data_IF_166038497395
#
_entry.id   IF_166038497395
#
_cell.length_a   1.000
_cell.length_b   1.000
_cell.length_c   1.000
_cell.angle_alpha   90.00
_cell.angle_beta   90.00
_cell.angle_gamma   90.00
#
_symmetry.space_group_name_H-M   'P 1'
#
loop_
_entity.id
_entity.type
_entity.pdbx_description
1 polymer ?
#
# COMPACT_ATOMS: atom_id res chain seq x y z
N UNK A 1 -18.48 -3.33 22.04
CA UNK A 1 -17.55 -2.20 22.56
C UNK A 1 -16.08 -2.67 21.48
N UNK A 2 -16.14 -1.39 20.92
CA UNK A 2 -14.74 -1.81 19.87
C UNK A 2 -13.46 -0.94 21.00
N UNK A 3 -12.54 -1.83 20.84
CA UNK A 3 -11.03 -1.28 21.67
C UNK A 3 -11.06 -0.09 21.24
N UNK A 4 -10.38 0.70 22.27
CA UNK A 4 -10.21 2.34 21.88
C UNK A 4 -8.73 2.88 21.96
N UNK A 5 -7.82 1.86 20.27
CA UNK A 5 -6.41 2.05 20.39
C UNK A 5 -5.96 2.48 19.38
N UNK A 6 -6.83 2.77 18.35
CA UNK A 6 -7.06 4.04 17.16
C UNK A 6 -6.68 5.23 17.30
N UNK A 7 -5.73 5.68 18.44
CA UNK A 7 -5.04 6.74 18.29
C UNK A 7 -3.71 6.85 18.05
N UNK A 8 -3.47 7.18 16.95
CA UNK A 8 -2.28 7.37 15.99
C UNK A 8 -2.39 8.05 14.64
N UNK A 9 -1.71 9.44 14.81
CA UNK A 9 -1.13 9.73 13.42
C UNK A 9 -0.83 8.97 11.83
N UNK A 10 -2.61 8.68 11.34
CA UNK A 10 -3.03 8.26 10.65
C UNK A 10 -2.25 7.68 8.98
N UNK A 11 -1.05 7.52 9.48
CA UNK A 11 -0.06 7.36 8.32
C UNK A 11 0.45 5.99 8.64
N UNK A 12 0.05 4.10 7.56
CA UNK A 12 0.49 3.34 7.98
C UNK A 12 2.31 3.15 8.17
N UNK A 13 2.99 2.29 8.62
CA UNK A 13 4.70 2.11 8.71
C UNK A 13 4.48 0.86 7.46
N UNK A 14 5.93 1.82 6.70
CA UNK A 14 5.93 0.75 5.97
C UNK A 14 6.75 -0.85 6.68
N UNK A 15 6.16 -1.83 5.71
CA UNK A 15 6.26 -3.24 6.13
C UNK A 15 7.68 -3.77 6.18
N UNK A 16 9.11 -3.97 7.20
CA UNK A 16 10.46 -4.20 6.52
C UNK A 16 10.61 -4.97 5.50
N UNK A 17 11.92 -4.64 4.78
CA UNK A 17 12.08 -5.02 3.19
C UNK A 17 11.71 -6.50 2.77
N UNK A 18 12.74 -7.05 3.76
CA UNK A 18 12.03 -8.83 4.05
C UNK A 18 10.88 -9.62 3.93
N UNK A 19 10.08 -8.81 4.29
CA UNK A 19 8.68 -9.63 4.43
C UNK A 19 7.75 -8.62 2.90
N UNK A 20 8.28 -7.70 2.38
CA UNK A 20 7.72 -6.99 1.16
C UNK A 20 7.92 -7.82 -0.10
N UNK A 21 9.17 -8.42 0.29
CA UNK A 21 9.54 -9.89 -1.17
C UNK A 21 9.34 -10.75 -0.99
N UNK A 22 8.70 -11.67 0.42
CA UNK A 22 7.94 -13.30 0.55
C UNK A 22 6.64 -13.27 -0.13
N UNK A 23 6.52 -14.36 -0.62
CA UNK A 23 5.70 -14.76 -1.26
C UNK A 23 4.95 -14.61 -2.51
N UNK A 24 4.37 -14.68 -3.39
CA UNK A 24 3.56 -14.25 -4.02
C UNK A 24 1.44 -14.12 -3.62
N UNK A 25 1.98 -13.90 -2.54
CA UNK A 25 0.66 -13.42 -1.40
C UNK A 25 0.32 -12.26 -1.14
N UNK A 26 0.80 -11.02 -2.10
CA UNK A 26 0.59 -9.83 -2.23
C UNK A 26 -0.28 -9.66 -3.79
N UNK A 27 -1.43 -9.50 -3.37
CA UNK A 27 -2.41 -9.13 -4.26
C UNK A 27 -2.80 -7.72 -4.03
N UNK A 28 -2.91 -6.95 -5.47
CA UNK A 28 -3.52 -6.22 -5.49
C UNK A 28 -5.35 -5.62 -5.54
N UNK A 29 -5.85 -4.92 -4.40
CA UNK A 29 -7.13 -4.83 -4.53
C UNK A 29 -7.24 -3.09 -4.62
N UNK A 30 -8.65 -3.19 -5.13
CA UNK A 30 -8.84 -1.67 -5.83
C UNK A 30 -10.12 -1.16 -4.67
N UNK A 31 -10.17 -0.10 -4.01
CA UNK A 31 -10.38 0.35 -2.54
C UNK A 31 -11.33 1.43 -3.64
N UNK A 32 -12.80 1.38 -2.87
CA UNK A 32 -13.78 3.04 -3.53
C UNK A 32 -13.57 3.55 -2.36
N UNK A 33 -12.56 4.56 -2.91
CA UNK A 33 -11.97 5.71 -2.00
C UNK A 33 -12.65 7.04 -2.24
N UNK A 34 -13.62 7.36 -1.95
CA UNK A 34 -13.76 9.23 -2.02
C UNK A 34 -12.65 9.59 -2.97
N UNK A 35 -11.57 10.04 -2.13
CA UNK A 35 -10.00 10.21 -2.66
C UNK A 35 -8.93 9.35 -2.31
N UNK A 36 -8.25 9.11 -3.77
CA UNK A 36 -7.39 8.44 -3.74
C UNK A 36 -6.05 8.95 -3.01
N UNK A 37 -5.66 7.78 -2.09
CA UNK A 37 -4.73 7.45 -1.14
C UNK A 37 -2.91 7.76 -1.59
N UNK A 38 -2.26 8.19 -0.80
CA UNK A 38 -0.68 7.97 -1.28
C UNK A 38 0.22 7.43 -1.69
N UNK A 39 0.96 7.06 -3.41
CA UNK A 39 1.40 5.82 -3.42
C UNK A 39 2.38 5.86 -2.12
N UNK A 40 3.24 4.33 -1.19
CA UNK A 40 4.09 4.23 -0.33
C UNK A 40 5.37 3.88 -1.17
N UNK A 41 5.48 3.32 -2.27
CA UNK A 41 7.09 3.37 -2.91
C UNK A 41 7.35 4.86 -2.85
N UNK A 42 8.69 4.26 -1.93
CA UNK A 42 9.76 5.27 -2.14
C UNK A 42 9.91 6.38 -3.29
N UNK A 43 10.18 7.50 -3.41
CA UNK A 43 10.45 8.71 -4.72
C UNK A 43 8.85 8.79 -5.09
N UNK A 44 8.00 7.90 -4.97
CA UNK A 44 6.81 8.12 -5.93
C UNK A 44 5.44 8.68 -4.93
N UNK A 45 5.48 10.45 -5.33
CA UNK A 45 4.40 10.95 -5.00
C UNK A 45 2.98 11.06 -5.40
N UNK A 46 2.76 10.00 -6.69
CA UNK A 46 1.50 9.96 -6.87
C UNK A 46 0.68 9.56 -6.25
N UNK A 47 -0.95 9.82 -6.66
CA UNK A 47 -1.93 8.86 -5.75
C UNK A 47 -2.36 7.45 -6.61
N UNK A 48 -3.20 6.40 -5.94
CA UNK A 48 -3.34 5.65 -6.09
C UNK A 48 -5.09 5.21 -5.10
N UNK A 49 -5.65 3.89 -5.65
CA UNK A 49 -6.95 3.31 -4.93
C UNK A 49 -6.07 2.00 -5.28
N UNK A 50 -5.23 1.37 -5.67
CA UNK A 50 -4.60 -0.39 -5.40
C UNK A 50 -3.63 -0.26 -4.01
N UNK A 51 -4.19 -1.14 -3.23
CA UNK A 51 -4.05 -1.28 -2.09
C UNK A 51 -3.60 -2.28 -1.93
N UNK A 52 -2.35 -2.66 -1.38
CA UNK A 52 -1.67 -4.49 -1.02
C UNK A 52 -2.63 -4.98 -0.37
N UNK A 53 -3.37 -6.26 -0.18
CA UNK A 53 -3.98 -7.27 0.59
C UNK A 53 -3.19 -7.41 1.94
N UNK A 54 -2.10 -7.77 1.57
CA UNK A 54 -1.31 -8.10 2.97
C UNK A 54 -0.49 -7.24 3.47
N UNK A 55 0.21 -5.69 3.07
CA UNK A 55 0.81 -5.10 3.32
C UNK A 55 -0.14 -3.90 4.12
N UNK A 56 -0.84 -3.63 3.36
CA UNK A 56 -2.26 -2.94 3.89
C UNK A 56 -1.85 -1.49 3.53
N UNK A 57 -1.17 -1.04 2.74
CA UNK A 57 -0.58 0.01 2.15
C UNK A 57 -0.91 0.43 0.54
N UNK A 58 -0.93 1.68 0.26
CA UNK A 58 -1.63 2.11 -1.28
C UNK A 58 -0.05 2.40 -1.98
N UNK A 59 -0.19 1.34 -3.34
CA UNK A 59 0.88 1.45 -4.42
C UNK A 59 0.44 1.24 -5.63
N UNK A 60 0.71 2.50 -6.77
CA UNK A 60 0.70 2.35 -8.18
C UNK A 60 0.33 1.24 -9.18
N UNK A 61 -0.70 1.07 -10.04
CA UNK A 61 -1.02 0.02 -11.07
C UNK A 61 -1.06 0.70 -12.11
N UNK A 62 -0.07 1.54 -13.25
CA UNK A 62 -0.36 2.15 -14.31
C UNK A 62 0.64 1.78 -15.18
N UNK A 63 0.40 2.09 -16.62
CA UNK A 63 1.16 2.02 -17.36
C UNK A 63 2.05 2.26 -17.65
N UNK A 64 3.18 1.73 -17.96
CA UNK A 64 4.43 2.62 -17.54
C UNK A 64 5.03 3.17 -15.83
N UNK A 65 4.83 2.69 -14.90
CA UNK A 65 4.56 2.94 -13.66
C UNK A 65 3.54 1.41 -12.84
N UNK A 66 4.81 0.50 -12.15
CA UNK A 66 4.36 -0.36 -11.15
C UNK A 66 4.96 -0.40 -10.01
N UNK A 67 4.91 0.46 -9.29
CA UNK A 67 5.46 0.57 -7.80
C UNK A 67 4.80 -0.82 -7.28
N UNK A 68 3.71 -1.37 -7.32
CA UNK A 68 3.41 -3.46 -7.25
C UNK A 68 4.39 -3.66 -7.53
N UNK A 69 4.47 -3.82 -8.32
CA UNK A 69 5.90 -4.98 -8.60
C UNK A 69 7.55 -4.47 -7.87
N UNK A 70 7.36 -3.21 -8.20
CA UNK A 70 8.91 -3.10 -7.83
C UNK A 70 9.08 -2.64 -5.96
N UNK A 71 8.24 -2.23 -5.22
CA UNK A 71 7.69 -2.87 -3.88
C UNK A 71 8.21 -4.07 -2.94
N UNK A 72 7.49 -5.04 -4.04
CA UNK A 72 7.90 -6.87 -3.80
C UNK A 72 8.41 -7.59 -4.89
N UNK A 73 9.28 -6.77 -5.82
CA UNK A 73 10.06 -7.68 -5.74
C UNK A 73 11.30 -7.87 -4.88
#
# INVERSE_FOLDING_TARGET
MEPSWFQGSGVKELPPVGFRKKDAMHLPLKDDLQNAARCRQPGCNMKTRHRCSRCDIYLCIEIGRNCFFEFHA
#
